data_IF_568786850624
#
_entry.id   IF_568786850624
#
_cell.length_a   1.000
_cell.length_b   1.000
_cell.length_c   1.000
_cell.angle_alpha   90.00
_cell.angle_beta   90.00
_cell.angle_gamma   90.00
#
_symmetry.space_group_name_H-M   'P 1'
#
loop_
_entity.id
_entity.type
_entity.pdbx_description
1 polymer ?
#
# COMPACT_ATOMS: atom_id res chain seq x y z
N UNK A 1 4.31 16.07 -17.29
CA UNK A 1 4.64 14.45 -17.89
C UNK A 1 5.94 14.91 -19.03
N UNK A 2 6.99 13.47 -18.46
CA UNK A 2 7.78 12.83 -19.35
C UNK A 2 6.95 13.09 -20.66
N UNK A 3 7.44 13.09 -22.04
CA UNK A 3 7.12 12.78 -22.71
C UNK A 3 7.57 11.45 -23.57
N UNK A 4 6.55 10.64 -23.92
CA UNK A 4 6.75 9.03 -24.41
C UNK A 4 7.79 9.37 -25.46
N UNK A 5 8.43 8.13 -25.68
CA UNK A 5 9.79 8.48 -26.30
C UNK A 5 8.96 8.04 -27.87
N UNK A 6 9.01 9.11 -28.84
CA UNK A 6 8.82 9.27 -30.02
C UNK A 6 9.28 7.63 -30.91
N UNK A 7 8.83 7.44 -31.25
CA UNK A 7 9.70 6.59 -32.16
C UNK A 7 9.63 7.33 -33.69
N UNK A 8 11.09 6.99 -33.97
CA UNK A 8 11.49 7.41 -35.07
C UNK A 8 11.06 6.36 -36.34
N UNK A 9 10.04 6.89 -37.01
CA UNK A 9 9.26 6.02 -38.44
C UNK A 9 8.33 6.20 -38.60
N UNK A 10 7.70 6.63 -39.86
CA UNK A 10 6.28 6.22 -40.06
C UNK A 10 5.31 4.91 -41.01
N UNK A 11 6.16 4.31 -40.05
CA UNK A 11 5.32 2.98 -39.90
C UNK A 11 4.19 2.82 -39.11
N UNK A 12 3.31 1.71 -39.41
CA UNK A 12 2.16 1.50 -37.95
C UNK A 12 3.06 1.05 -36.64
N UNK A 13 3.11 1.82 -35.94
CA UNK A 13 3.87 1.56 -34.93
C UNK A 13 3.45 0.68 -33.46
N UNK A 14 3.19 -0.16 -33.15
CA UNK A 14 2.89 -0.97 -32.44
C UNK A 14 3.70 -0.49 -30.64
N UNK A 15 3.02 0.09 -30.07
CA UNK A 15 3.45 0.57 -28.80
C UNK A 15 3.66 -0.17 -27.68
N UNK A 16 5.26 -0.42 -27.34
CA UNK A 16 5.81 -0.82 -26.37
C UNK A 16 4.92 -0.69 -25.04
N UNK A 17 4.14 -0.43 -24.59
CA UNK A 17 3.28 -0.62 -22.80
C UNK A 17 4.00 -1.62 -21.91
N UNK A 18 3.65 -1.81 -20.86
CA UNK A 18 3.57 -2.89 -20.10
C UNK A 18 2.54 -4.05 -20.38
N UNK A 19 3.04 -4.92 -19.97
CA UNK A 19 2.24 -6.28 -20.58
C UNK A 19 0.95 -6.81 -19.70
N UNK A 20 1.14 -5.85 -18.40
CA UNK A 20 -0.19 -5.49 -17.21
C UNK A 20 -0.66 -4.30 -16.94
N UNK A 21 -1.68 -3.92 -16.80
CA UNK A 21 -1.79 -2.89 -15.99
C UNK A 21 -2.30 -3.03 -14.41
N UNK A 22 -1.69 -1.49 -13.75
CA UNK A 22 -1.88 -1.34 -12.39
C UNK A 22 -3.27 -2.58 -11.86
N UNK A 23 -4.64 -1.86 -12.80
CA UNK A 23 -5.75 -2.86 -12.54
C UNK A 23 -5.30 -4.10 -12.26
N UNK A 24 -4.48 -4.92 -12.87
CA UNK A 24 -4.24 -5.89 -12.93
C UNK A 24 -3.39 -6.84 -11.73
N UNK A 25 -2.90 -5.67 -10.73
CA UNK A 25 -2.16 -6.28 -9.93
C UNK A 25 -2.89 -6.58 -8.91
N UNK A 26 -2.22 -7.91 -7.91
CA UNK A 26 -2.95 -8.08 -7.08
C UNK A 26 -1.78 -8.30 -5.80
N UNK A 27 -2.51 -7.78 -4.54
CA UNK A 27 -1.53 -8.12 -3.32
C UNK A 27 -2.31 -8.52 -2.39
N UNK A 28 -1.30 -9.61 -1.84
CA UNK A 28 -1.63 -10.29 -0.60
C UNK A 28 -0.23 -10.57 0.31
N UNK A 29 -1.04 -9.44 1.12
CA UNK A 29 -0.03 -9.30 2.39
C UNK A 29 -0.84 -9.37 3.61
N UNK A 30 -0.35 -9.90 4.74
CA UNK A 30 -1.21 -9.88 5.69
C UNK A 30 -0.73 -9.18 7.02
N UNK A 31 1.03 -9.02 7.21
CA UNK A 31 1.63 -8.53 8.22
C UNK A 31 3.15 -7.93 6.96
N UNK A 32 3.93 -7.21 7.70
CA UNK A 32 4.82 -6.28 7.75
C UNK A 32 5.93 -7.31 8.38
N UNK A 33 7.31 -7.75 8.08
CA UNK A 33 8.14 -8.16 8.18
C UNK A 33 9.29 -7.60 8.36
N UNK A 34 10.46 -7.59 9.05
CA UNK A 34 11.41 -6.25 9.05
C UNK A 34 13.07 -6.81 8.50
N UNK A 35 13.88 -5.86 8.13
CA UNK A 35 15.38 -6.68 7.43
C UNK A 35 16.42 -5.28 7.78
N UNK A 36 16.90 -5.93 8.39
CA UNK A 36 18.69 -5.28 8.71
C UNK A 36 19.66 -5.23 7.22
N UNK A 37 19.48 -6.37 7.03
CA UNK A 37 20.19 -6.50 5.72
C UNK A 37 19.81 -5.06 4.28
N UNK A 38 20.38 -4.84 3.64
CA UNK A 38 20.46 -3.99 2.23
C UNK A 38 19.60 -5.09 1.31
N UNK A 39 19.05 -4.40 0.30
CA UNK A 39 18.43 -5.23 -0.47
C UNK A 39 19.11 -5.95 -1.36
N UNK A 40 19.52 -6.77 -2.41
CA UNK A 40 20.34 -7.24 -2.84
C UNK A 40 19.72 -7.56 -4.49
N UNK A 41 20.33 -6.91 -5.18
CA UNK A 41 20.21 -7.03 -6.48
C UNK A 41 20.03 -9.06 -7.24
N UNK A 42 20.83 -9.05 -6.81
CA UNK A 42 21.48 -10.73 -7.04
C UNK A 42 19.95 -11.56 -6.84
N UNK A 43 19.41 -10.94 -5.57
CA UNK A 43 18.43 -12.15 -4.87
C UNK A 43 17.07 -11.72 -4.53
N UNK A 44 17.04 -10.26 -5.32
CA UNK A 44 15.49 -9.28 -5.19
C UNK A 44 14.60 -10.46 -5.75
N UNK A 45 14.36 -10.64 -7.44
CA UNK A 45 13.35 -11.55 -7.63
C UNK A 45 13.16 -12.52 -6.85
N UNK A 46 13.91 -13.27 -6.10
CA UNK A 46 13.20 -14.23 -5.36
C UNK A 46 12.94 -13.58 -4.08
N UNK A 47 13.47 -12.59 -3.40
CA UNK A 47 12.86 -12.13 -2.14
C UNK A 47 11.13 -11.87 -3.02
N UNK A 48 11.17 -11.09 -3.70
CA UNK A 48 9.55 -11.07 -4.36
C UNK A 48 8.74 -12.40 -3.99
N UNK A 49 9.38 -13.67 -4.38
CA UNK A 49 8.34 -14.39 -4.87
C UNK A 49 8.34 -15.24 -3.56
N UNK A 50 9.40 -14.85 -2.12
CA UNK A 50 9.20 -15.43 -0.84
C UNK A 50 7.97 -14.43 -0.45
N UNK A 51 8.19 -13.06 -0.23
CA UNK A 51 7.53 -12.12 0.61
C UNK A 51 5.65 -12.46 -0.18
N UNK A 52 5.55 -12.87 -1.34
CA UNK A 52 4.15 -13.33 -2.15
C UNK A 52 3.54 -14.49 -1.97
N UNK A 53 4.51 -15.63 -1.11
CA UNK A 53 4.46 -17.10 -0.49
C UNK A 53 4.53 -16.75 0.73
N UNK A 54 4.63 -15.98 1.40
CA UNK A 54 4.62 -15.71 2.99
C UNK A 54 3.62 -14.40 3.60
N UNK A 55 2.50 -14.00 2.14
CA UNK A 55 1.86 -13.15 2.30
C UNK A 55 2.52 -12.05 3.30
N UNK A 56 3.84 -11.55 2.77
CA UNK A 56 4.40 -10.48 3.88
C UNK A 56 4.75 -9.02 3.32
N UNK A 57 4.34 -8.27 3.59
CA UNK A 57 5.32 -6.98 3.05
C UNK A 57 6.92 -6.59 3.80
N UNK A 58 7.74 -6.25 3.44
CA UNK A 58 9.08 -5.78 4.46
C UNK A 58 8.92 -4.51 4.00
N UNK A 59 9.68 -4.33 5.14
CA UNK A 59 10.45 -2.96 5.71
C UNK A 59 11.86 -3.25 5.86
N UNK A 60 11.87 -2.34 5.41
CA UNK A 60 13.64 -2.63 4.43
C UNK A 60 14.44 -1.82 5.84
N UNK A 61 15.85 -2.03 5.81
CA UNK A 61 16.92 -1.41 6.57
C UNK A 61 16.23 -0.12 6.93
N UNK A 62 16.83 0.45 8.02
CA UNK A 62 16.84 2.20 8.50
C UNK A 62 17.84 2.71 7.06
N UNK A 63 19.15 2.09 7.03
CA UNK A 63 20.13 2.62 5.91
C UNK A 63 19.92 2.36 4.64
N UNK A 64 18.72 1.70 3.97
CA UNK A 64 18.34 1.83 3.11
C UNK A 64 18.31 2.93 2.24
N UNK A 65 19.13 2.50 1.00
CA UNK A 65 19.33 4.52 0.24
C UNK A 65 18.02 5.00 -0.57
N UNK A 66 17.41 3.96 -0.92
CA UNK A 66 16.27 4.32 -1.86
C UNK A 66 14.77 4.49 -1.08
N UNK A 67 14.15 3.39 -0.47
CA UNK A 67 13.26 2.90 -0.17
C UNK A 67 12.88 2.35 1.43
N UNK A 68 11.80 2.47 1.65
CA UNK A 68 11.23 2.20 2.92
C UNK A 68 10.87 1.00 3.67
N UNK A 69 9.76 0.69 2.53
CA UNK A 69 9.26 -0.42 2.56
C UNK A 69 9.02 -1.11 0.72
N UNK A 70 8.75 -2.24 1.09
CA UNK A 70 8.55 -3.36 -0.22
C UNK A 70 7.30 -4.00 -0.16
N UNK A 71 6.48 -4.23 -1.01
CA UNK A 71 5.14 -4.70 -1.30
C UNK A 71 5.45 -5.56 -2.30
N UNK A 72 5.53 -6.62 -2.59
CA UNK A 72 5.20 -7.85 -3.47
C UNK A 72 3.72 -7.68 -4.40
N UNK A 73 4.07 -7.78 -5.62
CA UNK A 73 2.76 -7.14 -6.43
C UNK A 73 3.10 -8.82 -7.67
N UNK A 74 1.49 -9.10 -7.65
CA UNK A 74 1.71 -10.40 -9.02
C UNK A 74 0.44 -9.99 -9.92
N UNK A 75 0.65 -9.50 -11.03
CA UNK A 75 -0.09 -9.01 -12.24
C UNK A 75 -0.17 -10.68 -12.96
N UNK A 76 -0.01 -11.70 -12.97
CA UNK A 76 -0.41 -12.83 -13.12
C UNK A 76 -1.56 -13.25 -13.20
N UNK A 77 -2.55 -14.47 -13.52
CA UNK A 77 -3.51 -15.16 -13.34
C UNK A 77 -2.76 -15.71 -11.85
N UNK A 78 -4.15 -15.75 -10.54
CA UNK A 78 -4.10 -16.55 -9.82
C UNK A 78 -4.49 -17.64 -9.45
N UNK A 79 -5.05 -18.02 -10.77
CA UNK A 79 -5.43 -19.70 -11.13
C UNK A 79 -4.69 -20.38 -11.41
N UNK A 80 -3.42 -19.67 -12.41
CA UNK A 80 -2.32 -20.13 -12.70
C UNK A 80 -1.51 -20.34 -11.92
N UNK A 81 -0.10 -21.24 -12.19
CA UNK A 81 0.99 -21.50 -11.70
C UNK A 81 1.63 -20.40 -11.58
N UNK A 82 2.22 -19.62 -10.80
CA UNK A 82 3.17 -18.53 -10.37
C UNK A 82 4.52 -18.12 -11.28
N UNK A 83 4.11 -17.32 -12.20
CA UNK A 83 5.40 -17.40 -13.09
C UNK A 83 6.09 -15.72 -12.56
N UNK A 84 7.09 -15.72 -12.48
CA UNK A 84 8.35 -14.76 -11.90
C UNK A 84 8.29 -13.71 -12.99
N UNK A 85 7.86 -13.51 -13.91
CA UNK A 85 8.41 -12.76 -14.55
C UNK A 85 6.95 -11.73 -15.02
N UNK A 86 5.93 -12.36 -14.00
CA UNK A 86 4.70 -11.21 -13.88
C UNK A 86 4.56 -10.50 -12.10
N UNK A 87 5.77 -10.33 -11.41
CA UNK A 87 6.29 -10.56 -10.07
C UNK A 87 6.57 -8.56 -10.48
N UNK A 88 6.03 -7.84 -9.98
CA UNK A 88 6.53 -6.65 -9.85
C UNK A 88 6.85 -5.96 -7.86
N UNK A 89 6.66 -5.23 -7.62
CA UNK A 89 6.67 -4.57 -6.27
C UNK A 89 5.95 -2.67 -6.48
N UNK A 90 5.82 -2.76 -5.65
CA UNK A 90 4.58 -1.76 -4.94
C UNK A 90 6.05 -1.12 -3.83
N UNK A 91 6.94 -0.09 -4.08
CA UNK A 91 8.25 0.57 -3.55
C UNK A 91 7.64 1.90 -2.82
N UNK A 92 7.82 1.86 -1.05
CA UNK A 92 7.40 3.28 -0.71
C UNK A 92 8.54 3.67 -0.15
N UNK A 93 8.38 5.37 -0.19
CA UNK A 93 9.50 5.80 0.52
C UNK A 93 8.78 7.21 1.24
N UNK A 94 8.80 6.62 2.99
CA UNK A 94 8.12 7.56 3.66
C UNK A 94 9.95 8.50 4.29
N UNK A 95 9.43 9.60 3.93
CA UNK A 95 9.93 11.29 4.43
C UNK A 95 9.58 12.03 5.32
N UNK A 96 9.81 12.11 6.66
CA UNK A 96 9.74 13.07 7.37
C UNK A 96 11.17 14.20 6.95
N UNK A 97 10.36 15.65 6.46
CA UNK A 97 11.24 16.17 5.28
C UNK A 97 10.56 17.15 5.74
N UNK A 98 11.11 18.37 5.67
CA UNK A 98 10.53 19.96 6.09
C UNK A 98 11.12 20.65 4.48
N UNK A 99 11.77 19.82 3.85
CA UNK A 99 12.59 20.41 2.40
C UNK A 99 11.49 19.61 1.30
N UNK A 100 11.20 20.40 0.36
CA UNK A 100 11.05 20.35 -0.90
C UNK A 100 12.12 19.22 -2.05
N UNK A 101 11.68 18.15 -2.16
CA UNK A 101 12.66 17.92 -3.32
C UNK A 101 11.53 16.91 -4.32
N UNK A 102 11.89 17.33 -5.42
CA UNK A 102 11.11 16.52 -6.63
C UNK A 102 11.17 14.90 -6.37
N UNK A 103 10.36 13.96 -6.80
CA UNK A 103 9.69 13.09 -6.79
C UNK A 103 11.15 12.48 -7.92
N UNK A 104 12.63 11.81 -7.73
CA UNK A 104 13.16 11.42 -8.75
C UNK A 104 12.96 9.98 -9.14
N UNK A 105 12.46 9.76 -10.19
CA UNK A 105 12.72 7.98 -11.08
C UNK A 105 13.99 7.54 -11.05
N UNK A 106 14.73 7.20 -10.46
CA UNK A 106 16.09 7.23 -10.82
C UNK A 106 16.17 5.90 -11.93
N UNK A 107 17.80 5.44 -11.84
CA UNK A 107 18.11 4.41 -13.14
C UNK A 107 18.19 3.19 -11.95
N UNK A 108 18.02 3.38 -10.36
CA UNK A 108 18.42 2.30 -9.24
C UNK A 108 17.36 1.31 -9.70
N UNK A 109 15.98 1.30 -9.88
CA UNK A 109 15.19 0.27 -10.67
C UNK A 109 15.47 -1.05 -11.31
N UNK A 110 16.67 -0.21 -12.46
CA UNK A 110 17.36 -1.16 -13.44
C UNK A 110 18.15 -2.53 -12.84
N UNK A 111 18.52 -2.15 -11.46
CA UNK A 111 19.61 -2.97 -10.26
C UNK A 111 18.46 -4.15 -10.08
N UNK A 112 17.41 -3.33 -9.73
CA UNK A 112 16.15 -4.77 -9.12
C UNK A 112 15.07 -5.59 -10.21
N UNK A 113 14.91 -4.53 -11.03
CA UNK A 113 13.78 -5.69 -11.73
C UNK A 113 13.82 -5.34 -13.24
N UNK A 114 13.46 -6.75 -13.96
CA UNK A 114 13.54 -6.95 -15.51
C UNK A 114 13.49 -6.06 -15.97
N UNK A 115 13.95 -5.87 -17.32
CA UNK A 115 13.13 -5.22 -18.49
C UNK A 115 11.67 -5.81 -18.34
N UNK A 116 10.84 -4.54 -18.86
CA UNK A 116 9.54 -4.79 -19.16
C UNK A 116 8.55 -4.80 -17.69
N UNK A 117 9.19 -4.84 -16.71
CA UNK A 117 8.31 -5.29 -15.24
C UNK A 117 7.67 -4.27 -14.96
N UNK A 118 6.68 -4.18 -14.53
CA UNK A 118 6.05 -2.96 -13.99
C UNK A 118 6.09 -2.83 -12.42
N UNK A 119 6.66 -1.60 -12.05
CA UNK A 119 7.10 -0.78 -10.12
C UNK A 119 6.13 0.34 -10.25
N UNK A 120 5.52 0.34 -9.05
CA UNK A 120 5.09 1.46 -8.71
C UNK A 120 5.85 1.66 -7.50
N UNK A 121 6.21 3.30 -7.43
CA UNK A 121 6.83 3.79 -6.40
C UNK A 121 5.60 4.87 -5.68
N UNK A 122 5.69 4.66 -4.65
CA UNK A 122 5.15 6.05 -3.34
C UNK A 122 5.81 6.88 -3.09
N UNK A 123 5.97 7.81 -3.18
CA UNK A 123 6.83 8.91 -2.53
C UNK A 123 5.68 9.66 -1.38
N UNK A 124 5.67 9.28 0.04
CA UNK A 124 5.17 10.18 0.97
C UNK A 124 5.96 11.15 1.55
N UNK A 125 5.80 12.21 1.87
CA UNK A 125 6.51 13.69 2.69
C UNK A 125 5.65 14.24 3.52
N UNK A 126 5.42 13.52 4.92
CA UNK A 126 4.48 13.83 5.76
C UNK A 126 5.16 15.20 6.81
N UNK A 127 4.28 15.62 7.19
CA UNK A 127 4.66 16.57 7.99
C UNK A 127 4.72 18.49 7.49
N UNK A 128 4.69 18.16 6.08
CA UNK A 128 4.47 19.32 5.59
C UNK A 128 3.26 20.34 5.43
N UNK A 129 3.24 21.13 5.83
CA UNK A 129 2.54 22.31 6.16
C UNK A 129 2.01 22.79 5.01
N UNK A 130 0.68 22.87 4.32
CA UNK A 130 0.38 22.97 3.17
C UNK A 130 0.17 24.76 2.59
N UNK A 131 0.28 25.15 2.79
CA UNK A 131 0.11 26.81 2.24
C UNK A 131 -0.67 26.85 1.04
N UNK A 132 -0.74 25.32 -0.10
CA UNK A 132 -1.51 25.21 -0.98
C UNK A 132 -2.08 23.62 -0.83
N UNK A 133 -2.86 23.70 -0.91
CA UNK A 133 -3.59 21.94 -1.00
C UNK A 133 -3.06 21.55 -2.89
N UNK A 134 -1.65 20.87 -2.95
CA UNK A 134 -1.06 20.09 -4.16
C UNK A 134 -1.21 18.89 -4.05
N UNK A 135 -2.28 18.75 -4.81
CA UNK A 135 -3.06 17.47 -5.64
C UNK A 135 -1.13 16.31 -5.93
N UNK A 136 -1.32 15.05 -5.33
CA UNK A 136 -0.94 14.04 -5.77
C UNK A 136 -0.33 14.51 -6.97
N UNK A 137 1.40 14.61 -7.12
CA UNK A 137 2.21 14.70 -8.31
C UNK A 137 2.56 13.44 -8.70
N UNK A 138 2.16 12.60 -10.24
CA UNK A 138 2.11 11.71 -10.72
C UNK A 138 3.43 11.69 -12.10
N UNK A 139 4.26 10.94 -11.88
CA UNK A 139 5.60 10.87 -12.83
C UNK A 139 5.42 9.48 -13.45
N UNK A 140 5.42 9.17 -14.59
CA UNK A 140 6.03 7.68 -15.38
C UNK A 140 7.32 8.22 -15.91
N UNK A 141 8.31 6.86 -15.72
CA UNK A 141 9.14 6.73 -16.03
C UNK A 141 8.95 6.09 -17.26
N UNK A 142 9.78 5.13 -18.63
CA UNK A 142 9.22 4.94 -19.64
C UNK A 142 10.90 4.52 -19.71
N UNK A 143 10.90 3.18 -19.97
CA UNK A 143 12.33 2.49 -20.25
C UNK A 143 12.71 2.94 -21.69
N UNK A 144 13.96 2.96 -22.23
CA UNK A 144 13.91 3.03 -23.69
C UNK A 144 14.00 1.76 -23.57
N UNK A 145 14.28 2.01 -25.04
CA UNK A 145 13.73 0.61 -26.09
C UNK A 145 15.35 0.24 -27.39
N UNK A 146 15.07 -0.69 -27.53
CA UNK A 146 15.93 -1.10 -28.16
C UNK A 146 15.24 -2.05 -29.52
N UNK A 147 15.61 -2.13 -30.43
CA UNK A 147 15.44 -3.24 -31.26
C UNK A 147 15.89 -4.46 -31.44
N UNK A 148 15.02 -5.35 -31.33
CA UNK A 148 15.81 -6.62 -31.45
C UNK A 148 14.49 -7.54 -32.30
N UNK A 149 15.17 -8.47 -33.52
CA UNK A 149 14.39 -8.75 -34.33
C UNK A 149 13.42 -8.26 -34.90
N UNK A 150 13.62 -6.88 -35.36
CA UNK A 150 12.44 -6.20 -35.88
C UNK A 150 11.36 -6.17 -35.00
N UNK A 151 11.73 -6.26 -33.51
CA UNK A 151 10.40 -5.77 -32.27
C UNK A 151 11.16 -5.11 -31.24
N UNK A 152 10.52 -3.93 -30.89
CA UNK A 152 10.85 -2.93 -29.91
C UNK A 152 10.76 -3.30 -28.41
N UNK A 153 12.09 -4.05 -27.93
CA UNK A 153 12.07 -4.12 -26.49
C UNK A 153 12.04 -3.46 -25.71
N UNK A 154 12.12 -3.34 -24.15
CA UNK A 154 11.98 -2.45 -23.15
C UNK A 154 13.56 -2.80 -22.73
N UNK A 155 14.49 -1.73 -22.29
CA UNK A 155 15.97 -2.08 -21.21
C UNK A 155 15.80 -1.77 -20.30
N UNK A 156 14.39 -1.98 -19.87
CA UNK A 156 14.71 -2.25 -18.33
C UNK A 156 12.88 -1.62 -17.50
N UNK A 157 12.68 -1.54 -16.43
CA UNK A 157 11.30 -1.66 -16.02
C UNK A 157 10.01 -0.09 -16.02
N UNK A 158 9.05 -0.32 -16.19
CA UNK A 158 8.50 0.96 -16.47
C UNK A 158 8.07 1.30 -15.08
N UNK A 159 8.45 2.39 -14.60
CA UNK A 159 8.30 2.90 -12.99
C UNK A 159 7.38 3.79 -12.84
N UNK A 160 6.23 3.51 -12.65
CA UNK A 160 5.10 4.77 -12.19
C UNK A 160 5.16 5.32 -10.53
N UNK A 161 5.70 6.41 -10.78
CA UNK A 161 5.75 7.39 -9.75
C UNK A 161 4.55 7.91 -8.87
N UNK A 162 4.24 7.85 -7.53
CA UNK A 162 3.06 8.47 -7.37
C UNK A 162 3.67 9.58 -6.24
N UNK A 163 3.90 11.00 -6.12
CA UNK A 163 4.27 11.72 -4.83
C UNK A 163 3.34 12.52 -3.94
N UNK A 164 3.02 12.28 -3.24
CA UNK A 164 1.97 12.80 -2.31
C UNK A 164 2.72 13.71 -1.41
N UNK A 165 2.10 14.82 -1.10
CA UNK A 165 2.93 15.77 0.28
C UNK A 165 1.70 16.49 1.14
N UNK A 166 2.31 16.29 2.83
CA UNK A 166 1.01 17.13 3.56
C UNK A 166 0.75 16.52 4.96
N UNK A 167 0.17 16.83 5.41
CA UNK A 167 0.59 16.88 6.98
C UNK A 167 -1.01 16.55 8.26
N UNK A 168 -1.50 15.65 7.10
CA UNK A 168 -3.24 15.45 8.01
C UNK A 168 -4.21 14.96 7.19
N UNK A 169 -5.65 14.60 7.55
CA UNK A 169 -6.60 14.12 7.36
C UNK A 169 -7.12 14.57 5.50
N UNK A 170 -6.40 16.39 5.41
CA UNK A 170 -7.00 16.80 4.11
C UNK A 170 -6.14 16.20 3.40
N UNK A 171 -4.75 15.20 3.29
CA UNK A 171 -4.10 15.39 2.31
C UNK A 171 -3.71 13.50 2.32
N UNK A 172 -4.15 12.94 3.35
CA UNK A 172 -3.83 11.54 4.08
C UNK A 172 -5.50 11.29 4.37
N UNK A 173 -6.75 11.05 3.68
CA UNK A 173 -7.95 11.25 4.30
C UNK A 173 -7.91 9.92 5.33
N UNK A 174 -6.73 8.88 5.24
CA UNK A 174 -6.89 7.57 6.04
C UNK A 174 -5.79 8.15 7.72
N UNK A 175 -5.65 8.73 7.65
CA UNK A 175 -4.77 9.70 9.24
C UNK A 175 -6.26 9.99 9.47
N UNK A 176 -7.46 10.77 9.00
CA UNK A 176 -8.39 11.50 10.24
C UNK A 176 -9.31 10.51 10.61
N UNK A 177 -9.42 8.82 9.65
CA UNK A 177 -10.21 8.09 10.06
C UNK A 177 -9.65 7.12 11.33
N UNK A 178 -10.40 6.59 12.20
CA UNK A 178 -9.78 5.24 12.99
C UNK A 178 -10.79 4.39 12.05
N UNK A 179 -10.70 4.43 11.18
CA UNK A 179 -11.07 2.95 10.02
C UNK A 179 -10.37 3.61 8.63
N UNK A 180 -8.91 2.81 8.38
CA UNK A 180 -8.72 2.99 7.05
C UNK A 180 -9.67 1.86 5.60
N UNK A 181 -11.04 1.91 6.18
CA UNK A 181 -11.88 0.95 5.45
C UNK A 181 -12.34 2.29 4.46
N UNK A 182 -13.06 2.84 5.22
CA UNK A 182 -13.85 4.19 4.31
C UNK A 182 -13.14 4.29 2.75
N UNK A 183 -11.55 4.94 2.44
CA UNK A 183 -10.69 5.55 2.05
C UNK A 183 -10.52 4.36 1.35
N UNK A 184 -9.86 3.32 1.78
CA UNK A 184 -9.84 1.94 0.89
C UNK A 184 -10.76 1.74 -0.25
N UNK A 185 -12.10 2.09 0.54
CA UNK A 185 -13.41 1.36 -0.52
C UNK A 185 -13.65 2.27 -1.24
N UNK A 186 -13.25 4.02 -0.99
CA UNK A 186 -13.59 4.76 -2.29
C UNK A 186 -12.32 4.15 -3.09
N UNK A 187 -11.05 4.15 -2.44
CA UNK A 187 -10.03 3.99 -3.57
C UNK A 187 -10.58 2.77 -4.57
N UNK A 188 -10.51 1.40 -3.87
CA UNK A 188 -11.34 -0.03 -4.51
C UNK A 188 -12.76 0.69 -5.56
N UNK A 189 -13.58 1.66 -4.81
CA UNK A 189 -14.58 1.68 -6.01
C UNK A 189 -14.31 2.77 -7.34
N UNK A 190 -13.19 3.75 -7.18
CA UNK A 190 -12.71 4.20 -8.40
C UNK A 190 -11.84 3.29 -9.38
N UNK A 191 -11.44 2.38 -9.08
CA UNK A 191 -10.42 1.41 -9.51
C UNK A 191 -11.37 0.36 -10.14
N UNK A 192 -12.53 -0.11 -9.50
CA UNK A 192 -13.40 -1.52 -10.01
C UNK A 192 -14.41 -0.50 -10.96
N UNK A 193 -14.53 -0.99 -12.38
CA UNK A 193 -15.61 -0.41 -13.11
C UNK A 193 -16.88 -1.01 -12.91
N UNK A 194 -18.10 -0.64 -12.61
CA UNK A 194 -19.17 -1.00 -13.01
C UNK A 194 -19.61 -2.78 -13.20
N UNK A 195 -20.37 -2.89 -12.03
CA UNK A 195 -21.50 -3.90 -12.89
C UNK A 195 -20.39 -5.71 -13.30
N UNK A 196 -21.15 -6.82 -11.94
CA UNK A 196 -22.24 -7.17 -12.07
C UNK A 196 -22.27 -8.23 -10.81
N UNK A 197 -23.27 -9.00 -10.05
CA UNK A 197 -23.54 -9.70 -8.74
C UNK A 197 -22.64 -10.94 -8.64
N UNK A 198 -21.70 -11.67 -9.41
CA UNK A 198 -20.89 -12.89 -9.00
C UNK A 198 -19.98 -12.44 -8.30
N UNK A 199 -19.01 -11.57 -8.55
CA UNK A 199 -17.66 -10.86 -7.55
C UNK A 199 -18.53 -10.51 -6.64
N UNK A 200 -19.71 -9.71 -5.88
CA UNK A 200 -20.14 -9.77 -4.44
C UNK A 200 -20.14 -11.31 -3.77
N UNK A 201 -20.50 -12.36 -4.33
CA UNK A 201 -20.62 -13.90 -4.30
C UNK A 201 -19.18 -14.12 -3.85
N UNK A 202 -17.96 -13.87 -4.67
CA UNK A 202 -16.43 -14.32 -4.41
C UNK A 202 -16.61 -13.51 -3.16
N UNK A 203 -16.57 -11.91 -3.08
CA UNK A 203 -16.05 -11.51 -1.86
C UNK A 203 -16.85 -11.80 -0.85
N UNK A 204 -18.00 -11.84 -0.51
CA UNK A 204 -19.22 -12.58 0.36
C UNK A 204 -17.86 -14.06 1.59
N UNK A 205 -17.23 -14.93 0.46
CA UNK A 205 -17.11 -15.88 0.46
C UNK A 205 -15.55 -15.32 1.32
N UNK A 206 -14.93 -14.50 1.41
CA UNK A 206 -13.35 -14.46 2.04
C UNK A 206 -13.98 -14.11 3.38
N UNK A 207 -14.33 -14.82 4.44
CA UNK A 207 -14.07 -15.13 5.34
C UNK A 207 -12.85 -13.84 6.67
N UNK A 208 -13.48 -13.06 7.32
CA UNK A 208 -12.62 -12.10 7.90
C UNK A 208 -12.99 -11.09 7.79
N UNK A 209 -13.52 -10.21 6.56
CA UNK A 209 -14.24 -8.72 6.97
C UNK A 209 -15.96 -8.97 6.78
N UNK A 210 -16.60 -8.92 8.21
CA UNK A 210 -17.75 -9.12 8.64
C UNK A 210 -17.49 -6.98 8.50
N UNK A 211 -17.97 -7.14 7.56
CA UNK A 211 -18.69 -5.23 7.47
C UNK A 211 -20.30 -5.12 8.71
N UNK A 212 -20.38 -5.26 9.66
CA UNK A 212 -21.49 -4.98 10.60
C UNK A 212 -22.63 -4.34 9.57
N UNK A 213 -23.48 -4.76 9.17
CA UNK A 213 -24.59 -4.15 8.72
C UNK A 213 -25.04 -3.36 10.23
N UNK A 214 -24.52 -2.21 9.89
CA UNK A 214 -25.54 -1.29 11.20
C UNK A 214 -27.00 -1.06 10.30
N UNK A 215 -28.14 -2.15 11.19
CA UNK A 215 -29.55 -1.63 10.71
C UNK A 215 -29.60 -0.38 11.50
N UNK A 216 -30.01 0.65 10.99
CA UNK A 216 -30.66 1.58 11.07
C UNK A 216 -31.42 1.66 11.07
N UNK A 217 -32.34 1.06 13.10
CA UNK A 217 -33.52 1.17 12.80
C UNK A 217 -34.30 2.44 13.42
N UNK A 218 -34.24 3.52 12.20
CA UNK A 218 -35.16 4.78 12.32
C UNK A 218 -36.51 4.37 12.05
N UNK A 219 -37.29 4.07 13.26
CA UNK A 219 -38.78 4.35 13.32
C UNK A 219 -39.43 4.82 14.72
N UNK A 220 -38.83 5.94 14.72
CA UNK A 220 -39.56 6.94 15.56
C UNK A 220 -40.53 7.40 15.24
N UNK A 221 -41.99 7.13 15.33
CA UNK A 221 -43.25 7.23 15.33
C UNK A 221 -42.98 7.98 16.66
N UNK A 222 -43.03 9.51 16.80
CA UNK A 222 -43.61 10.17 17.79
C UNK A 222 -45.45 9.45 18.42
N UNK A 223 -45.61 9.19 19.80
CA UNK A 223 -46.46 9.06 20.71
C UNK A 223 -46.47 9.78 21.42
N UNK A 224 -47.54 10.50 22.38
CA UNK A 224 -47.53 11.64 23.04
C UNK A 224 -47.43 10.56 24.71
N UNK A 225 -47.09 10.95 26.12
CA UNK A 225 -48.03 10.84 27.15
C UNK A 225 -47.77 9.82 27.84
N UNK A 226 -46.97 10.04 29.01
CA UNK A 226 -47.05 8.95 30.05
C UNK A 226 -46.24 9.98 31.67
N UNK A 227 -46.86 10.41 32.64
CA UNK A 227 -46.56 10.30 33.82
C UNK A 227 -46.40 9.46 34.54
N UNK A 228 -45.16 9.13 35.58
CA UNK A 228 -44.69 8.16 36.54
C UNK A 228 -43.79 8.14 36.76
N UNK A 229 -42.79 8.46 38.18
CA UNK A 229 -42.91 8.07 39.29
C UNK A 229 -41.81 7.37 39.31
N UNK A 230 -40.70 7.88 39.78
CA UNK A 230 -39.67 8.14 41.17
C UNK A 230 -39.24 6.25 41.65
N UNK A 231 -38.39 5.61 40.83
CA UNK A 231 -37.71 4.73 42.13
C UNK A 231 -36.35 4.85 42.03
N UNK A 232 -35.65 5.21 43.09
CA UNK A 232 -34.08 5.07 43.25
C UNK A 232 -33.67 3.94 42.90
N UNK A 233 -32.64 3.68 42.50
CA UNK A 233 -31.78 2.26 42.29
C UNK A 233 -30.43 3.10 42.94
N UNK A 234 -29.71 2.51 44.09
CA UNK A 234 -28.67 2.32 44.95
C UNK A 234 -27.46 2.47 44.19
N UNK A 235 -26.37 2.89 44.25
CA UNK A 235 -24.68 3.30 44.12
C UNK A 235 -24.02 2.46 44.73
N UNK A 236 -23.53 1.17 44.44
CA UNK A 236 -23.04 0.22 45.38
C UNK A 236 -21.48 -0.20 44.08
N UNK A 237 -20.54 0.85 44.34
CA UNK A 237 -19.10 0.37 43.57
C UNK A 237 -18.06 0.76 44.63
N UNK A 238 -17.44 0.30 44.93
CA UNK A 238 -15.82 1.03 45.49
C UNK A 238 -15.06 -0.07 45.74
N UNK A 239 -14.53 -1.34 44.93
CA UNK A 239 -13.81 -2.59 45.19
C UNK A 239 -12.39 -2.16 45.26
N UNK A 240 -11.99 -2.16 47.04
CA UNK A 240 -10.23 -2.41 46.96
C UNK A 240 -9.61 -3.21 46.30
N UNK A 241 -8.74 -2.74 45.55
CA UNK A 241 -7.46 -4.06 45.57
C UNK A 241 -6.27 -2.96 45.26
N UNK A 242 -5.40 -2.82 46.61
CA UNK A 242 -4.06 -1.93 46.74
C UNK A 242 -3.36 -3.52 47.14
N UNK A 243 -2.98 -4.35 46.35
CA UNK A 243 -1.54 -5.08 46.65
C UNK A 243 0.05 -4.27 45.84
N UNK A 244 0.46 -3.86 46.13
CA UNK A 244 2.09 -3.28 46.31
C UNK A 244 2.34 -5.04 46.73
N UNK A 245 3.18 -5.94 46.00
CA UNK A 245 3.75 -6.50 46.50
C UNK A 245 5.76 -6.56 46.16
N UNK A 246 6.12 -5.99 46.79
CA UNK A 246 7.42 -5.74 46.33
C UNK A 246 8.36 -7.31 46.05
N UNK A 247 9.64 -7.29 45.50
CA UNK A 247 10.92 -8.13 45.51
C UNK A 247 11.21 -8.23 44.30
N UNK A 248 12.54 -7.75 43.91
CA UNK A 248 14.06 -8.10 44.90
C UNK A 248 14.53 -8.34 43.36
N UNK A 249 15.74 -7.72 43.42
CA UNK A 249 17.11 -7.91 43.72
C UNK A 249 17.93 -9.39 43.17
N UNK A 250 19.04 -8.52 42.44
CA UNK A 250 20.25 -8.82 41.90
C UNK A 250 20.28 -10.23 41.03
N UNK A 251 21.91 -9.86 40.54
CA UNK A 251 23.10 -11.54 39.87
C UNK A 251 22.09 -11.50 38.63
N UNK A 252 23.23 -11.69 37.70
CA UNK A 252 24.93 -11.87 37.70
C UNK A 252 25.28 -11.05 36.64
N UNK A 253 26.69 -10.51 36.22
CA UNK A 253 27.88 -10.55 34.77
C UNK A 253 28.30 -11.84 35.57
N UNK A 254 28.98 -12.49 34.55
CA UNK A 254 30.08 -13.30 34.42
C UNK A 254 30.14 -14.20 33.27
N UNK A 255 30.78 -14.84 32.12
CA UNK A 255 31.39 -14.33 31.78
C UNK A 255 32.00 -15.82 31.11
N UNK A 256 32.21 -15.25 29.97
CA UNK A 256 33.85 -15.69 28.83
C UNK A 256 33.66 -15.79 27.74
#
# INVERSE_FOLDING_TARGET
MQKRPRPRGDGSVTLVDPIYSIKDGVLNFTHFTYTTKHLDPANFTNLLVELLRSNAALQLCPNQKWWDILIPVYFGDPALPLDFKKVGALLIQAKNRIGQKSLKLGNQYKDFFLPGALVICLQLEIGMKLQNLQVPSFQMRWPSLKEENGEQVPTGPFVMGVHARGHGPETFPFLANHGLAVPCELLVKEVTPNQTGLELQICSRLRGLHLGETESDDDHDKDDGGNGDDDDIDVGDAGDDDADDHDGWDSQMSGV
#
